data_IF_856395986372
#
_entry.id   IF_856395986372
#
_cell.length_a   1.000
_cell.length_b   1.000
_cell.length_c   1.000
_cell.angle_alpha   90.00
_cell.angle_beta   90.00
_cell.angle_gamma   90.00
#
_symmetry.space_group_name_H-M   'P 1'
#
loop_
_entity.id
_entity.type
_entity.pdbx_description
1 polymer ?
#
# COMPACT_ATOMS: atom_id res chain seq x y z
N UNK A 1 -22.86 5.66 -21.70
CA UNK A 1 -21.41 5.84 -20.78
C UNK A 1 -20.58 4.32 -20.57
N UNK A 2 -19.84 4.53 -22.29
CA UNK A 2 -18.89 3.08 -22.25
C UNK A 2 -17.38 3.38 -20.94
N UNK A 3 -18.03 2.01 -20.11
CA UNK A 3 -16.51 1.79 -19.04
C UNK A 3 -15.60 1.57 -19.65
N UNK A 4 -14.63 2.52 -19.85
CA UNK A 4 -12.84 2.51 -20.73
C UNK A 4 -12.17 1.43 -19.95
N UNK A 5 -12.31 0.68 -20.31
CA UNK A 5 -11.48 -0.89 -20.17
C UNK A 5 -10.10 -0.78 -20.25
N UNK A 6 -9.49 -0.48 -19.09
CA UNK A 6 -7.89 -0.21 -19.18
C UNK A 6 -7.23 -1.63 -19.83
N UNK A 7 -6.22 -1.41 -20.15
CA UNK A 7 -5.14 -2.99 -20.90
C UNK A 7 -4.99 -3.30 -19.83
N UNK A 8 -4.29 -4.56 -19.91
CA UNK A 8 -3.69 -5.37 -18.34
C UNK A 8 -2.43 -4.55 -18.30
N UNK A 9 -1.11 -4.56 -19.24
CA UNK A 9 -0.71 -3.96 -19.07
C UNK A 9 -0.62 -2.47 -18.14
N UNK A 10 -1.64 -1.25 -18.92
CA UNK A 10 -1.91 -0.33 -18.41
C UNK A 10 -2.58 -0.17 -16.60
N UNK A 11 -2.49 -1.36 -16.64
CA UNK A 11 -3.51 -1.27 -15.06
C UNK A 11 -1.96 -1.93 -14.13
N UNK A 12 -1.55 -2.43 -14.60
CA UNK A 12 0.20 -3.35 -13.79
C UNK A 12 1.17 -1.75 -13.87
N UNK A 13 1.59 -0.88 -15.13
CA UNK A 13 1.88 0.61 -14.91
C UNK A 13 1.28 1.14 -13.68
N UNK A 14 -0.21 1.44 -13.21
CA UNK A 14 -0.83 1.96 -12.46
C UNK A 14 -0.63 1.68 -11.15
N UNK A 15 -0.66 0.20 -10.76
CA UNK A 15 0.08 -0.33 -9.58
C UNK A 15 1.54 -0.40 -9.29
N UNK A 16 2.71 0.19 -10.22
CA UNK A 16 3.45 -0.11 -9.84
C UNK A 16 4.06 1.32 -9.53
N UNK A 17 3.02 2.04 -10.12
CA UNK A 17 3.43 3.95 -9.91
C UNK A 17 2.78 4.02 -8.24
N UNK A 18 1.66 3.53 -8.57
CA UNK A 18 1.17 3.52 -6.52
C UNK A 18 2.24 2.75 -6.09
N UNK A 19 2.44 1.82 -5.70
CA UNK A 19 3.48 1.21 -5.05
C UNK A 19 4.75 1.88 -4.88
N UNK A 20 5.35 2.89 -5.87
CA UNK A 20 6.11 3.44 -5.71
C UNK A 20 6.10 4.61 -4.52
N UNK A 21 4.98 5.43 -5.15
CA UNK A 21 4.26 6.85 -4.11
C UNK A 21 4.73 5.95 -3.25
N UNK A 22 4.27 4.58 -2.42
CA UNK A 22 3.87 4.35 -1.14
C UNK A 22 5.27 4.32 -0.04
N UNK A 23 5.95 3.41 -1.57
CA UNK A 23 7.49 3.28 -1.18
C UNK A 23 8.37 4.61 -0.64
N UNK A 24 8.37 5.20 -1.47
CA UNK A 24 9.11 6.72 -1.57
C UNK A 24 8.39 7.63 -0.07
N UNK A 25 7.35 7.31 0.22
CA UNK A 25 6.94 8.48 1.13
C UNK A 25 6.23 7.70 2.32
N UNK A 26 7.21 7.17 3.14
CA UNK A 26 6.78 6.52 4.40
C UNK A 26 5.82 7.23 5.41
N UNK A 27 6.54 8.97 5.01
CA UNK A 27 5.22 9.33 5.95
C UNK A 27 3.78 10.16 5.58
N UNK A 28 3.04 8.82 4.72
CA UNK A 28 1.98 9.44 4.32
C UNK A 28 0.84 8.89 5.46
N UNK A 29 0.41 9.83 6.16
CA UNK A 29 -0.74 9.27 7.09
C UNK A 29 -2.51 9.67 6.69
N UNK A 30 -1.99 10.32 6.14
CA UNK A 30 -3.94 10.30 5.44
C UNK A 30 -3.90 9.84 4.15
N UNK A 31 -4.63 9.00 3.91
CA UNK A 31 -5.60 8.92 2.09
C UNK A 31 -6.90 9.55 1.86
N UNK A 32 -6.85 9.65 0.58
CA UNK A 32 -8.31 10.54 0.26
C UNK A 32 -8.56 10.01 -0.94
N UNK A 33 -9.88 10.27 -1.46
CA UNK A 33 -10.69 9.84 -2.88
C UNK A 33 -11.09 10.56 -3.11
N UNK A 34 -10.53 11.73 -4.55
CA UNK A 34 -11.43 12.62 -4.69
C UNK A 34 -11.53 12.39 -6.69
N UNK A 35 -12.13 13.53 -6.94
CA UNK A 35 -12.54 14.03 -8.24
C UNK A 35 -11.44 14.19 -9.23
N UNK A 36 -11.27 13.67 -10.40
CA UNK A 36 -10.07 14.24 -11.06
C UNK A 36 -10.31 15.85 -11.24
N UNK A 37 -11.25 16.73 -11.82
CA UNK A 37 -11.43 18.27 -11.02
C UNK A 37 -10.33 18.58 -10.15
N UNK A 38 -11.05 18.29 -8.71
CA UNK A 38 -10.09 18.79 -8.13
C UNK A 38 -9.06 18.74 -7.59
N UNK A 39 -7.83 18.52 -8.23
CA UNK A 39 -6.63 17.82 -8.05
C UNK A 39 -5.78 19.33 -8.70
N UNK A 40 -6.60 20.67 -9.25
CA UNK A 40 -6.17 21.35 -9.46
C UNK A 40 -6.48 22.35 -7.98
N UNK A 41 -7.49 22.36 -7.30
CA UNK A 41 -7.42 23.12 -5.95
C UNK A 41 -6.12 22.67 -4.89
N UNK A 42 -5.60 21.36 -5.20
CA UNK A 42 -4.90 20.92 -4.09
C UNK A 42 -3.58 21.34 -4.65
N UNK A 43 -3.10 21.44 -5.57
CA UNK A 43 -1.84 22.37 -6.01
C UNK A 43 -1.36 23.75 -5.49
N UNK A 44 -2.84 24.62 -5.69
CA UNK A 44 -2.44 25.72 -5.10
C UNK A 44 -2.79 26.12 -3.86
N UNK A 45 -2.89 25.17 -3.10
CA UNK A 45 -2.94 25.09 -1.36
C UNK A 45 -1.43 24.54 -1.20
N UNK A 46 -0.38 23.78 -1.98
CA UNK A 46 0.41 22.90 -1.43
C UNK A 46 1.63 23.77 -1.77
N UNK A 47 1.58 24.73 -2.85
CA UNK A 47 2.88 25.29 -3.21
C UNK A 47 4.35 25.14 -3.62
N UNK A 48 3.68 23.47 -3.96
CA UNK A 48 4.78 22.45 -3.66
C UNK A 48 4.72 21.45 -5.03
N UNK A 49 4.89 22.14 -6.35
CA UNK A 49 5.16 21.61 -8.02
C UNK A 49 6.33 20.66 -7.86
N UNK A 50 5.77 19.20 -7.72
CA UNK A 50 6.70 18.02 -7.89
C UNK A 50 6.56 17.08 -9.38
N UNK A 51 7.44 17.06 -9.43
CA UNK A 51 7.50 16.15 -11.12
C UNK A 51 7.99 14.58 -10.30
N UNK A 52 7.51 13.88 -11.20
CA UNK A 52 8.16 12.42 -10.88
C UNK A 52 9.33 11.93 -10.37
N UNK A 53 9.45 10.73 -9.56
CA UNK A 53 11.08 10.57 -9.65
C UNK A 53 11.59 9.76 -10.86
N UNK A 54 12.86 9.79 -11.41
CA UNK A 54 13.60 9.70 -12.84
C UNK A 54 13.05 8.47 -12.95
N UNK A 55 12.94 7.38 -12.06
CA UNK A 55 12.40 5.94 -12.43
C UNK A 55 10.92 5.84 -13.16
N UNK A 56 10.14 6.51 -12.63
CA UNK A 56 8.58 6.60 -13.60
C UNK A 56 8.65 6.83 -15.04
N UNK A 57 9.86 8.14 -15.42
CA UNK A 57 10.20 8.38 -16.45
C UNK A 57 10.54 7.48 -17.55
N UNK A 58 11.74 6.62 -16.56
CA UNK A 58 12.08 5.44 -17.53
C UNK A 58 10.93 4.38 -17.98
N UNK A 59 10.09 4.53 -16.84
CA UNK A 59 9.08 2.79 -17.13
C UNK A 59 8.18 3.54 -18.46
N UNK A 60 7.81 4.82 -18.12
CA UNK A 60 7.19 5.37 -19.33
C UNK A 60 7.69 5.44 -20.67
N UNK A 61 9.12 5.78 -20.94
CA UNK A 61 9.50 5.74 -22.08
C UNK A 61 10.05 4.91 -23.01
N UNK A 62 10.29 3.49 -21.84
CA UNK A 62 10.45 2.46 -22.57
C UNK A 62 9.06 1.49 -23.09
N UNK A 63 7.99 1.53 -22.74
CA UNK A 63 6.72 1.51 -23.15
C UNK A 63 6.25 1.95 -25.05
N UNK A 64 7.34 2.61 -25.09
CA UNK A 64 7.53 2.93 -26.69
C UNK A 64 6.90 2.14 -27.56
N UNK A 65 5.89 1.63 -28.29
CA UNK A 65 5.71 0.61 -29.54
C UNK A 65 3.89 0.41 -29.03
N UNK A 66 2.76 1.54 -30.00
CA UNK A 66 2.03 1.15 -30.27
C UNK A 66 0.40 0.60 -29.03
N UNK A 67 0.03 1.78 -28.91
CA UNK A 67 -1.29 1.49 -28.56
C UNK A 67 -1.87 2.83 -27.87
N UNK A 68 -3.03 3.25 -28.87
CA UNK A 68 -3.43 4.80 -29.34
C UNK A 68 -4.43 5.03 -27.97
N UNK A 69 -4.53 4.31 -26.77
CA UNK A 69 -6.64 5.14 -26.16
C UNK A 69 -6.27 4.93 -24.84
N UNK A 70 -5.81 3.86 -24.18
CA UNK A 70 -5.49 3.71 -23.11
C UNK A 70 -4.56 4.61 -22.07
N UNK A 71 -3.23 4.75 -22.56
CA UNK A 71 -2.60 5.00 -21.79
C UNK A 71 -1.86 6.24 -21.87
N UNK A 72 -2.64 6.97 -22.34
CA UNK A 72 -2.90 8.95 -22.25
C UNK A 72 -3.93 9.34 -21.03
N UNK A 73 -4.48 8.44 -20.56
CA UNK A 73 -4.93 8.71 -19.34
C UNK A 73 -3.78 8.78 -18.44
N UNK A 74 -3.18 7.59 -17.82
CA UNK A 74 -1.59 7.82 -17.17
C UNK A 74 -0.85 8.33 -17.17
N UNK A 75 -0.91 8.91 -18.64
CA UNK A 75 0.43 10.14 -19.28
C UNK A 75 0.46 11.22 -18.60
N UNK A 76 -0.96 11.79 -18.03
CA UNK A 76 -1.10 12.44 -17.24
C UNK A 76 -1.69 12.47 -15.72
N UNK A 77 -0.52 12.59 -14.99
CA UNK A 77 -0.15 11.68 -14.31
C UNK A 77 -0.60 12.68 -12.81
N UNK A 78 -0.60 14.05 -13.18
CA UNK A 78 -1.60 15.48 -12.34
C UNK A 78 -3.30 14.97 -12.01
N UNK A 79 -3.26 14.11 -12.83
CA UNK A 79 -4.90 13.92 -12.46
C UNK A 79 -5.04 12.12 -11.70
N UNK A 80 -4.41 11.67 -11.63
CA UNK A 80 -4.31 9.88 -11.21
C UNK A 80 -3.72 10.08 -9.57
N UNK A 81 -2.67 10.53 -9.45
CA UNK A 81 -2.33 10.58 -8.10
C UNK A 81 -2.08 11.79 -7.65
N UNK A 82 -2.58 12.58 -6.72
CA UNK A 82 -1.64 13.69 -5.79
C UNK A 82 -1.43 13.05 -4.42
N UNK A 83 0.10 13.62 -4.05
CA UNK A 83 0.31 13.72 -3.02
C UNK A 83 1.53 14.87 -2.70
N UNK A 84 0.69 15.17 -0.70
CA UNK A 84 1.54 16.60 -0.41
C UNK A 84 1.38 17.08 1.21
N UNK A 85 2.07 17.20 1.90
CA UNK A 85 1.62 17.55 3.35
C UNK A 85 1.54 16.00 3.76
N UNK A 86 1.91 15.21 3.53
CA UNK A 86 2.08 13.92 4.54
C UNK A 86 0.71 13.28 3.65
N UNK A 87 -0.15 13.68 3.16
CA UNK A 87 -1.46 13.38 2.37
C UNK A 87 -1.59 12.62 0.95
N UNK A 88 -2.06 11.56 0.44
CA UNK A 88 -2.16 11.22 -0.68
C UNK A 88 -3.38 10.89 -1.35
N UNK A 89 -4.19 11.50 -2.12
CA UNK A 89 -5.19 11.53 -3.01
C UNK A 89 -5.08 10.86 -4.31
N UNK A 90 -6.08 10.02 -4.67
CA UNK A 90 -6.34 8.69 -5.35
C UNK A 90 -7.56 9.38 -6.25
N UNK A 91 -7.58 9.33 -7.33
CA UNK A 91 -8.61 10.08 -8.58
C UNK A 91 -9.39 8.60 -8.64
N UNK A 92 -11.03 9.05 -7.80
CA UNK A 92 -11.68 8.14 -7.79
C UNK A 92 -12.14 7.28 -9.28
N UNK A 93 -11.24 7.57 -10.10
CA UNK A 93 -11.94 7.34 -11.72
C UNK A 93 -10.43 6.10 -12.28
N UNK A 94 -9.79 5.94 -11.22
CA UNK A 94 -8.63 4.58 -11.34
C UNK A 94 -8.94 3.56 -10.35
N UNK A 95 -9.72 4.01 -9.01
CA UNK A 95 -9.89 3.16 -8.23
C UNK A 95 -10.15 1.94 -8.32
N UNK A 96 -11.34 1.32 -9.15
CA UNK A 96 -11.84 0.26 -9.58
C UNK A 96 -10.98 -0.62 -10.47
N UNK A 97 -9.90 0.08 -11.47
CA UNK A 97 -8.64 -0.55 -12.21
C UNK A 97 -7.59 -1.00 -10.94
N UNK A 98 -7.08 0.17 -10.34
CA UNK A 98 -6.24 0.16 -9.01
C UNK A 98 -6.16 -1.30 -8.58
N UNK A 99 -7.66 -0.97 -8.00
CA UNK A 99 -7.72 -2.38 -6.88
C UNK A 99 -7.81 -3.53 -7.61
N UNK A 100 -8.66 -4.02 -8.60
CA UNK A 100 -8.32 -5.21 -9.64
C UNK A 100 -7.00 -5.39 -9.91
N UNK A 101 -5.84 -4.60 -10.48
CA UNK A 101 -4.41 -5.05 -10.20
C UNK A 101 -3.49 -5.02 -9.25
N UNK A 102 -3.87 -4.35 -7.68
CA UNK A 102 -3.63 -4.53 -7.21
C UNK A 102 -3.85 -6.29 -6.39
N UNK A 103 -5.27 -6.38 -6.52
CA UNK A 103 -6.18 -7.75 -6.12
C UNK A 103 -4.97 -8.79 -7.07
N UNK A 104 -4.99 -8.68 -8.25
CA UNK A 104 -4.52 -9.91 -9.21
C UNK A 104 -2.97 -10.14 -8.28
N UNK A 105 -1.79 -8.94 -8.44
CA UNK A 105 -0.83 -9.33 -7.85
C UNK A 105 -0.72 -9.37 -6.61
N UNK A 106 -1.75 -9.11 -5.32
CA UNK A 106 -1.68 -10.20 -4.11
C UNK A 106 -1.66 -11.35 -3.93
N UNK A 107 -3.00 -11.50 -5.07
CA UNK A 107 -3.29 -13.45 -5.18
C UNK A 107 -1.95 -14.09 -5.67
N UNK A 108 -1.25 -13.80 -7.18
CA UNK A 108 0.19 -13.94 -7.36
C UNK A 108 1.00 -14.56 -6.17
N UNK A 109 1.56 -13.22 -5.14
CA UNK A 109 2.49 -13.08 -4.59
C UNK A 109 1.82 -13.82 -3.50
N UNK A 110 0.65 -14.02 -3.39
CA UNK A 110 0.08 -15.27 -2.03
C UNK A 110 0.32 -16.80 -2.48
N UNK A 111 -0.17 -17.01 -3.55
CA UNK A 111 0.64 -18.23 -4.20
C UNK A 111 1.48 -18.57 -3.93
N UNK A 112 2.47 -17.44 -4.72
CA UNK A 112 4.05 -17.86 -4.98
C UNK A 112 4.72 -17.92 -3.34
N UNK A 113 4.42 -17.08 -2.30
CA UNK A 113 4.80 -17.57 -1.20
C UNK A 113 4.09 -18.50 -0.49
N UNK A 114 3.09 -19.52 -0.78
CA UNK A 114 2.36 -20.58 -0.12
C UNK A 114 3.42 -21.73 -0.70
N UNK A 115 3.44 -21.80 -1.77
CA UNK A 115 4.50 -22.34 -2.84
C UNK A 115 5.80 -22.28 -1.86
N UNK A 116 6.72 -21.71 -1.71
CA UNK A 116 7.90 -21.19 -0.91
C UNK A 116 8.00 -22.07 0.58
N UNK A 117 6.50 -21.23 1.36
CA UNK A 117 6.55 -22.30 2.64
C UNK A 117 6.10 -23.81 2.49
N UNK A 118 5.52 -24.53 1.69
CA UNK A 118 5.10 -25.53 1.45
C UNK A 118 6.67 -26.34 0.57
N UNK A 119 7.50 -26.27 0.52
CA UNK A 119 8.43 -26.89 -0.29
C UNK A 119 9.02 -27.62 1.19
N UNK A 120 9.06 -28.80 1.19
CA UNK A 120 9.89 -29.66 2.09
C UNK A 120 11.66 -29.15 2.37
N UNK A 121 11.73 -28.63 3.41
CA UNK A 121 12.98 -28.24 3.90
C UNK A 121 14.36 -29.30 3.26
N UNK A 122 14.57 -29.26 2.21
CA UNK A 122 15.96 -29.82 1.43
C UNK A 122 17.10 -29.36 1.86
N UNK A 123 17.85 -29.05 2.71
CA UNK A 123 19.23 -28.30 2.81
C UNK A 123 19.96 -28.33 1.11
N UNK A 124 19.41 -26.97 0.90
CA UNK A 124 20.38 -26.68 -0.14
C UNK A 124 21.34 -25.55 -0.14
N UNK A 125 22.21 -25.05 0.32
CA UNK A 125 23.18 -24.71 0.28
C UNK A 125 23.36 -24.68 -1.34
N UNK A 126 23.35 -23.49 -1.92
CA UNK A 126 23.81 -23.67 -3.41
C UNK A 126 23.66 -21.44 -3.63
N UNK A 127 25.04 -21.25 -3.53
CA UNK A 127 25.31 -19.88 -4.35
C UNK A 127 24.40 -18.98 -4.60
N UNK A 128 24.10 -17.66 -3.86
CA UNK A 128 24.22 -16.33 -4.34
C UNK A 128 25.23 -16.14 -5.54
N UNK A 129 24.48 -16.25 -7.00
CA UNK A 129 25.11 -14.93 -7.80
C UNK A 129 23.76 -14.56 -8.74
N UNK A 130 23.82 -13.49 -8.56
CA UNK A 130 22.90 -12.32 -9.70
C UNK A 130 21.72 -12.36 -9.53
N UNK A 131 21.33 -10.46 -9.20
CA UNK A 131 20.61 -9.87 -9.71
C UNK A 131 19.42 -10.25 -8.88
N UNK A 132 18.40 -9.66 -7.79
CA UNK A 132 17.39 -9.29 -7.78
C UNK A 132 16.08 -10.58 -7.75
N UNK A 133 16.49 -11.24 -6.61
CA UNK A 133 15.63 -12.60 -6.11
C UNK A 133 14.82 -11.49 -5.56
N UNK A 134 13.67 -11.58 -6.28
CA UNK A 134 12.08 -10.92 -5.28
C UNK A 134 11.88 -11.91 -4.45
N UNK A 135 12.18 -11.57 -2.91
CA UNK A 135 11.94 -12.38 -1.89
C UNK A 135 9.87 -12.49 -1.98
N UNK A 136 9.33 -13.36 -2.18
CA UNK A 136 7.88 -13.58 -1.65
C UNK A 136 7.22 -12.93 -0.81
N UNK A 137 7.88 -12.74 0.28
CA UNK A 137 7.48 -11.69 1.25
C UNK A 137 7.43 -10.75 1.03
N UNK A 138 8.26 -10.13 0.29
CA UNK A 138 8.38 -8.68 0.05
C UNK A 138 7.12 -8.52 -0.60
N UNK A 139 6.87 -9.38 -1.91
CA UNK A 139 6.05 -8.76 -2.86
C UNK A 139 4.52 -8.94 -2.35
N UNK A 140 4.34 -9.83 -1.56
CA UNK A 140 3.28 -10.41 -0.66
C UNK A 140 2.89 -8.83 0.25
N UNK A 141 4.07 -8.56 0.85
CA UNK A 141 3.57 -6.93 1.73
C UNK A 141 3.43 -5.83 0.84
N UNK A 142 4.29 -5.75 0.40
CA UNK A 142 4.44 -4.65 -1.03
C UNK A 142 2.62 -4.25 -1.64
N UNK A 143 2.14 -5.25 -2.42
CA UNK A 143 0.80 -5.89 -3.00
C UNK A 143 -0.37 -5.67 -2.00
N UNK A 144 -0.28 -6.48 -0.59
CA UNK A 144 -1.02 -6.34 0.23
C UNK A 144 -1.20 -4.89 0.86
N UNK A 145 -0.31 -3.93 0.59
CA UNK A 145 -0.14 -2.51 0.98
C UNK A 145 -0.76 -2.19 0.41
N UNK A 146 -0.67 -2.15 -0.72
CA UNK A 146 -1.64 -1.29 -2.00
C UNK A 146 -3.23 -2.03 -2.00
N UNK A 147 -3.36 -3.01 -1.59
CA UNK A 147 -5.04 -3.41 -1.44
C UNK A 147 -5.33 -3.21 -0.69
N UNK A 148 -5.43 -3.04 0.99
CA UNK A 148 -5.53 -2.76 1.94
C UNK A 148 -5.88 -1.06 2.33
N UNK A 149 -4.85 -0.17 1.11
CA UNK A 149 -5.40 1.20 1.56
C UNK A 149 -6.61 1.43 0.54
N UNK A 150 -6.73 0.62 -0.54
CA UNK A 150 -8.17 0.65 -1.38
C UNK A 150 -9.02 -0.45 -1.00
N UNK A 151 -9.24 -1.25 0.01
CA UNK A 151 -9.79 -2.00 0.50
C UNK A 151 -9.64 -2.72 2.20
N UNK A 152 -9.86 -1.95 2.82
CA UNK A 152 -9.57 -2.27 4.55
C UNK A 152 -9.64 -3.03 5.26
N UNK A 153 -11.44 -3.58 4.68
CA UNK A 153 -12.52 -4.44 5.54
C UNK A 153 -11.58 -6.21 5.05
N UNK A 154 -11.02 -6.05 3.71
CA UNK A 154 -10.52 -7.20 3.71
C UNK A 154 -9.56 -7.88 4.65
N UNK A 155 -10.33 -9.23 5.29
CA UNK A 155 -9.60 -9.62 6.38
C UNK A 155 -8.58 -10.90 5.86
N UNK A 156 -8.61 -11.17 5.12
CA UNK A 156 -8.06 -12.16 3.98
C UNK A 156 -6.26 -11.52 3.67
N UNK A 157 -6.49 -10.37 3.21
CA UNK A 157 -5.36 -9.57 2.86
C UNK A 157 -4.23 -9.51 4.54
N UNK A 158 -5.20 -8.71 5.58
CA UNK A 158 -4.19 -8.82 6.68
C UNK A 158 -3.73 -10.07 7.20
N UNK A 159 -5.09 -11.13 7.10
CA UNK A 159 -4.30 -12.61 7.01
C UNK A 159 -2.92 -13.01 6.42
N UNK A 160 -2.48 -12.22 5.55
CA UNK A 160 -1.29 -13.03 4.25
C UNK A 160 -0.25 -11.90 5.13
N UNK A 161 -0.76 -10.99 5.80
CA UNK A 161 0.61 -10.24 6.34
C UNK A 161 0.90 -10.89 7.74
N UNK A 162 -0.28 -10.94 8.57
CA UNK A 162 0.05 -11.74 9.82
C UNK A 162 1.24 -13.55 9.24
N UNK A 163 0.84 -14.25 8.14
CA UNK A 163 1.49 -15.04 8.15
C UNK A 163 2.68 -14.64 7.87
N UNK A 164 2.99 -13.79 6.68
CA UNK A 164 4.50 -13.53 6.97
C UNK A 164 5.43 -13.07 7.90
N UNK A 165 4.93 -12.18 8.61
CA UNK A 165 5.25 -11.88 10.31
C UNK A 165 5.14 -13.06 11.12
N UNK A 166 4.46 -13.91 11.18
CA UNK A 166 4.30 -14.93 12.31
C UNK A 166 5.89 -15.73 12.25
N UNK A 167 6.25 -16.45 10.93
CA UNK A 167 7.45 -16.97 10.32
C UNK A 167 8.66 -15.93 11.39
N UNK A 168 8.98 -15.05 10.56
CA UNK A 168 10.06 -13.97 10.52
C UNK A 168 9.72 -12.29 11.46
N UNK A 169 9.31 -12.63 12.56
CA UNK A 169 8.66 -11.17 12.74
C UNK A 169 10.24 -10.52 13.25
N UNK A 170 10.16 -8.95 12.48
CA UNK A 170 11.56 -8.11 12.49
C UNK A 170 10.80 -6.72 12.99
N UNK A 171 11.03 -5.68 14.12
CA UNK A 171 10.28 -5.10 14.91
C UNK A 171 10.27 -3.88 13.90
N UNK A 172 10.69 -3.67 12.94
CA UNK A 172 10.90 -2.41 11.86
C UNK A 172 9.30 -2.50 11.25
N UNK A 173 9.43 -4.64 10.75
CA UNK A 173 7.97 -4.84 9.96
C UNK A 173 7.11 -4.59 11.13
N UNK A 174 7.26 -4.58 12.32
CA UNK A 174 5.72 -4.67 13.46
C UNK A 174 5.25 -3.07 13.00
N UNK A 175 6.37 -2.31 13.21
CA UNK A 175 6.26 -1.18 13.94
C UNK A 175 5.74 -0.91 12.04
N UNK A 176 5.65 -0.88 11.03
CA UNK A 176 5.48 -0.47 9.56
C UNK A 176 4.26 -1.11 9.66
N UNK A 177 3.69 -2.61 10.38
CA UNK A 177 2.34 -2.60 10.51
C UNK A 177 1.50 -1.95 11.26
N UNK A 178 2.30 -0.99 12.27
CA UNK A 178 1.26 -0.04 13.02
C UNK A 178 0.79 1.53 12.30
N UNK A 179 1.71 1.28 11.61
CA UNK A 179 1.52 2.75 11.03
C UNK A 179 0.45 2.48 9.74
N UNK A 180 0.63 1.17 8.99
CA UNK A 180 -0.17 0.65 8.12
C UNK A 180 -1.46 1.22 8.76
N UNK A 181 -1.75 0.55 10.02
CA UNK A 181 -3.10 0.35 10.48
C UNK A 181 -3.39 1.44 11.06
N UNK A 182 -2.27 2.64 11.49
CA UNK A 182 -2.65 3.99 11.25
C UNK A 182 -3.21 5.07 10.40
N UNK A 183 -2.77 4.69 9.43
CA UNK A 183 -3.00 5.12 7.84
C UNK A 183 -4.31 4.56 7.50
N UNK A 184 -4.96 3.49 7.52
CA UNK A 184 -5.94 2.76 7.29
C UNK A 184 -7.00 3.46 7.98
N UNK A 185 -6.53 3.33 9.15
CA UNK A 185 -7.87 4.19 10.55
C UNK A 185 -8.38 5.36 10.19
N UNK A 186 -7.29 6.25 9.72
CA UNK A 186 -7.41 7.59 9.72
C UNK A 186 -8.57 8.08 8.73
N UNK A 187 -8.73 7.20 7.61
CA UNK A 187 -9.79 7.65 6.89
C UNK A 187 -10.93 6.76 6.52
N UNK A 188 -10.75 4.83 7.31
CA UNK A 188 -11.92 4.12 8.27
C UNK A 188 -11.74 4.08 9.32
N UNK A 189 -12.19 4.54 10.30
CA UNK A 189 -11.58 4.59 11.87
C UNK A 189 -12.90 3.78 12.77
N UNK A 190 -13.41 3.45 11.56
CA UNK A 190 -14.73 2.21 12.28
C UNK A 190 -14.44 1.04 11.49
N UNK A 191 -13.29 0.45 11.12
CA UNK A 191 -12.50 -0.41 10.29
C UNK A 191 -12.32 -1.61 11.79
N UNK A 192 -12.56 -2.99 11.64
CA UNK A 192 -12.64 -3.75 13.15
C UNK A 192 -11.39 -4.96 12.69
N UNK A 193 -11.56 -5.13 10.83
CA UNK A 193 -10.61 -5.57 10.78
C UNK A 193 -8.70 -4.75 10.76
N UNK A 194 -8.97 -3.45 10.67
CA UNK A 194 -7.64 -2.96 11.19
C UNK A 194 -7.62 -2.67 12.79
N UNK A 195 -8.47 -2.41 13.44
CA UNK A 195 -8.32 -2.44 14.86
C UNK A 195 -7.90 -4.20 15.17
N UNK A 196 -8.55 -5.05 14.74
CA UNK A 196 -7.97 -6.42 15.16
C UNK A 196 -6.40 -7.32 15.02
N UNK A 197 -5.94 -6.37 13.67
CA UNK A 197 -4.67 -6.28 13.02
C UNK A 197 -3.58 -6.12 14.35
N UNK A 198 -3.85 -4.45 14.32
CA UNK A 198 -2.74 -3.54 15.40
C UNK A 198 -3.08 -4.26 16.70
N UNK A 199 -4.47 -5.06 17.72
CA UNK A 199 -4.26 -5.41 18.66
C UNK A 199 -3.32 -6.90 18.53
N UNK A 200 -3.25 -7.91 17.09
CA UNK A 200 -2.66 -8.30 17.19
C UNK A 200 -0.91 -8.06 17.04
N UNK A 201 -0.62 -7.54 16.34
CA UNK A 201 0.98 -6.55 16.42
C UNK A 201 1.35 -6.19 17.53
N UNK A 202 0.67 -5.66 18.52
CA UNK A 202 1.19 -4.73 19.93
C UNK A 202 1.32 -6.22 20.60
N UNK A 203 0.07 -7.38 20.38
CA UNK A 203 0.58 -8.51 21.14
C UNK A 203 1.85 -8.78 20.75
N UNK A 204 2.05 -9.18 19.05
CA UNK A 204 3.07 -9.74 18.92
C UNK A 204 4.55 -9.17 18.93
N UNK A 205 4.50 -7.42 19.45
CA UNK A 205 5.98 -6.59 19.88
C UNK A 205 5.74 -6.81 21.30
N UNK A 206 5.03 -7.19 22.65
CA UNK A 206 5.44 -7.67 23.70
C UNK A 206 5.18 -9.11 24.17
N UNK A 207 5.23 -10.03 22.63
CA UNK A 207 6.00 -11.11 22.92
C UNK A 207 7.51 -11.46 22.41
N UNK A 208 7.89 -10.58 21.75
CA UNK A 208 9.10 -10.79 21.63
C UNK A 208 9.71 -9.63 21.42
N UNK A 209 9.87 -8.56 21.89
CA UNK A 209 10.35 -7.83 22.52
C UNK A 209 10.17 -6.67 23.23
N UNK A 210 10.88 -6.44 24.60
CA UNK A 210 11.00 -6.19 25.68
C UNK A 210 10.57 -4.27 25.86
N UNK A 211 10.72 -3.38 24.83
CA UNK A 211 10.54 -2.26 25.42
C UNK A 211 9.33 -2.03 24.46
N UNK A 212 8.36 -1.86 25.66
CA UNK A 212 6.78 -1.60 25.48
C UNK A 212 6.66 -0.49 25.85
N UNK A 213 7.19 -0.02 26.59
CA UNK A 213 6.28 0.99 27.39
C UNK A 213 6.22 2.48 26.66
N UNK A 214 6.96 3.16 25.60
CA UNK A 214 7.28 3.85 24.59
C UNK A 214 6.09 3.45 23.50
N UNK A 215 5.52 2.66 23.39
CA UNK A 215 4.55 1.55 22.35
C UNK A 215 3.47 1.91 23.10
N UNK A 216 3.36 1.29 24.00
CA UNK A 216 1.81 1.59 24.75
C UNK A 216 1.34 3.39 25.31
N UNK A 217 2.46 4.42 25.38
CA UNK A 217 2.09 5.38 25.39
C UNK A 217 1.73 6.12 23.86
N UNK A 218 2.24 5.86 22.75
CA UNK A 218 2.42 6.14 21.55
C UNK A 218 0.95 5.87 20.95
N UNK A 219 0.36 4.67 21.40
CA UNK A 219 -1.06 3.70 21.11
C UNK A 219 -1.98 4.24 21.66
N UNK A 220 -1.83 5.10 23.02
CA UNK A 220 -2.70 5.08 23.99
C UNK A 220 -3.19 6.89 23.10
N UNK A 221 -2.13 7.34 22.75
CA UNK A 221 -2.57 8.92 22.33
C UNK A 221 -3.29 8.73 20.85
N UNK A 222 -2.86 8.19 20.36
CA UNK A 222 -2.95 7.47 19.14
C UNK A 222 -4.63 7.13 18.89
N UNK A 223 -4.79 6.06 19.59
CA UNK A 223 -6.56 6.01 20.25
C UNK A 223 -7.21 7.00 20.60
N UNK A 224 -6.85 8.03 21.63
CA UNK A 224 -7.82 8.80 21.78
C UNK A 224 -7.86 9.96 20.52
N UNK A 225 -6.75 10.19 19.48
CA UNK A 225 -7.16 11.05 18.40
C UNK A 225 -8.04 9.99 17.73
N UNK A 226 -8.14 9.42 17.60
CA UNK A 226 -9.29 8.60 16.47
C UNK A 226 -10.71 8.31 17.21
N UNK A 227 -10.81 8.65 18.55
CA UNK A 227 -11.84 8.31 18.99
C UNK A 227 -12.58 9.58 18.64
N UNK A 228 -11.83 11.08 18.82
CA UNK A 228 -12.25 12.74 18.92
C UNK A 228 -12.57 12.06 17.39
N UNK A 229 -12.32 11.55 16.39
CA UNK A 229 -12.85 11.78 15.07
C UNK A 229 -13.96 10.79 14.71
N UNK A 230 -14.23 9.88 15.49
CA UNK A 230 -15.67 9.20 15.89
C UNK A 230 -16.69 9.75 16.44
N UNK A 231 -16.23 10.46 17.59
CA UNK A 231 -17.55 11.17 18.58
C UNK A 231 -17.77 12.32 17.70
N UNK A 232 -16.89 13.06 16.77
CA UNK A 232 -17.15 14.46 15.67
C UNK A 232 -17.98 13.91 14.61
N UNK A 233 -18.30 12.81 14.33
CA UNK A 233 -19.05 12.44 12.98
C UNK A 233 -20.32 12.12 13.47
N UNK A 234 -20.74 12.77 14.26
CA UNK A 234 -22.59 12.41 14.11
C UNK A 234 -23.38 13.68 14.36
#
# INVERSE_FOLDING_TARGET
MGHRSYSAEASEILLEQFELILDHHKLIDEVGFIHPSQFAELNEDSGVSWSPPSSIWQILDESHESDSTGLMCLRNEKSVFWYGNHKLAISIQVVPVLYNAARLAHMEARRSYERLINVPKRRSSLNATNFEAQFPETDIMKHSRSLLILSPECGSVWNSRKLVLSREPNLALLIDELNLSMLVLSYSPKSEQAWSHRRWVIKKIAEKFLDLYDIIGKESEFVKKIAEVMCFSW
#
